data_IF_918683270620
#
_entry.id   IF_918683270620
#
_cell.length_a   1.000
_cell.length_b   1.000
_cell.length_c   1.000
_cell.angle_alpha   90.00
_cell.angle_beta   90.00
_cell.angle_gamma   90.00
#
_symmetry.space_group_name_H-M   'P 1'
#
loop_
_entity.id
_entity.type
_entity.pdbx_description
1 polymer ?
#
# COMPACT_ATOMS: atom_id res chain seq x y z
N UNK A 1 -21.50 1.02 -9.09
CA UNK A 1 -21.57 2.02 -7.99
C UNK A 1 -20.99 3.06 -9.10
N UNK A 2 -19.90 3.81 -9.23
CA UNK A 2 -19.79 5.21 -10.29
C UNK A 2 -20.95 5.50 -11.39
N UNK A 3 -20.74 4.26 -12.05
CA UNK A 3 -21.89 4.07 -13.19
C UNK A 3 -23.61 4.18 -12.91
N UNK A 4 -23.50 3.97 -12.12
CA UNK A 4 -24.97 4.62 -11.57
C UNK A 4 -25.13 5.91 -10.97
N UNK A 5 -24.11 6.63 -10.21
CA UNK A 5 -24.61 7.92 -10.36
C UNK A 5 -23.83 8.78 -11.42
N UNK A 6 -23.20 8.26 -12.77
CA UNK A 6 -23.35 9.19 -13.33
C UNK A 6 -24.71 8.85 -14.12
N UNK A 7 -25.31 7.63 -14.45
CA UNK A 7 -26.61 7.63 -14.81
C UNK A 7 -27.49 8.97 -14.29
N UNK A 8 -27.63 8.90 -12.87
CA UNK A 8 -28.42 9.49 -12.19
C UNK A 8 -28.34 11.29 -12.59
N UNK A 9 -27.30 11.42 -12.38
CA UNK A 9 -26.45 12.62 -12.67
C UNK A 9 -27.29 12.98 -14.58
N UNK A 10 -26.97 11.95 -15.11
CA UNK A 10 -27.14 12.33 -16.38
C UNK A 10 -28.80 12.74 -16.58
N UNK A 11 -29.31 11.52 -16.18
CA UNK A 11 -30.77 12.06 -16.15
C UNK A 11 -31.66 12.96 -15.38
N UNK A 12 -31.27 13.47 -14.35
CA UNK A 12 -31.20 14.53 -13.81
C UNK A 12 -31.20 16.02 -14.53
N UNK A 13 -30.04 15.77 -15.21
CA UNK A 13 -29.72 17.23 -15.93
C UNK A 13 -30.45 17.12 -17.63
N UNK A 14 -30.52 16.11 -18.16
CA UNK A 14 -31.81 15.88 -19.07
C UNK A 14 -32.76 16.44 -18.39
N UNK A 15 -33.36 16.09 -17.75
CA UNK A 15 -35.02 16.27 -17.32
C UNK A 15 -34.49 17.91 -16.81
N UNK A 16 -33.70 18.87 -16.35
CA UNK A 16 -33.61 19.85 -15.94
C UNK A 16 -33.81 20.23 -17.73
N UNK A 17 -32.94 20.27 -17.70
CA UNK A 17 -32.78 20.74 -19.49
C UNK A 17 -34.34 20.94 -20.26
N UNK A 18 -34.60 19.78 -20.43
CA UNK A 18 -36.19 19.72 -21.10
C UNK A 18 -36.87 20.42 -20.33
N UNK A 19 -37.33 20.99 -18.97
CA UNK A 19 -38.36 21.65 -18.40
C UNK A 19 -37.61 23.07 -18.42
N UNK A 20 -36.91 23.61 -18.57
CA UNK A 20 -36.19 24.54 -19.16
C UNK A 20 -36.08 25.29 -20.47
N UNK A 21 -36.16 24.19 -21.25
CA UNK A 21 -36.43 24.45 -23.02
C UNK A 21 -37.81 24.28 -22.88
N UNK A 22 -38.55 24.01 -22.27
CA UNK A 22 -40.50 23.86 -22.54
C UNK A 22 -40.89 25.57 -22.06
N UNK A 23 -40.07 26.37 -21.01
CA UNK A 23 -40.34 27.09 -20.10
C UNK A 23 -39.91 27.93 -21.21
N UNK A 24 -38.93 28.26 -21.93
CA UNK A 24 -38.28 28.96 -23.07
C UNK A 24 -39.29 28.85 -24.27
N UNK A 25 -39.70 27.44 -24.79
CA UNK A 25 -40.62 28.16 -26.04
C UNK A 25 -41.92 28.64 -25.37
N UNK A 26 -42.66 28.45 -24.28
CA UNK A 26 -43.59 29.05 -23.94
C UNK A 26 -43.70 30.73 -23.74
N UNK A 27 -42.53 31.30 -24.02
CA UNK A 27 -42.00 32.94 -23.31
C UNK A 27 -41.54 33.06 -25.34
N UNK A 28 -41.05 31.97 -25.82
CA UNK A 28 -40.88 32.95 -27.26
C UNK A 28 -42.31 32.55 -27.95
N UNK A 29 -43.15 32.18 -27.96
CA UNK A 29 -44.51 31.92 -28.26
C UNK A 29 -45.21 32.94 -27.94
N UNK A 30 -45.68 33.41 -26.97
CA UNK A 30 -46.46 34.20 -26.11
C UNK A 30 -45.25 35.66 -26.62
N UNK A 31 -44.24 35.84 -26.44
CA UNK A 31 -43.90 37.18 -26.85
C UNK A 31 -43.66 37.58 -28.55
N UNK A 32 -43.65 36.37 -29.43
CA UNK A 32 -44.17 36.43 -30.60
C UNK A 32 -45.65 36.73 -30.54
N UNK A 33 -46.51 36.46 -30.15
CA UNK A 33 -48.29 36.59 -30.26
C UNK A 33 -48.61 38.37 -29.49
N UNK A 34 -47.71 38.76 -28.71
CA UNK A 34 -48.17 39.72 -27.96
C UNK A 34 -47.18 41.41 -28.80
N UNK A 35 -46.08 40.88 -29.69
CA UNK A 35 -45.37 42.07 -30.26
C UNK A 35 -44.84 42.82 -29.31
N UNK A 36 -44.29 42.57 -28.02
CA UNK A 36 -43.82 43.45 -27.07
C UNK A 36 -43.02 43.35 -25.95
N UNK A 37 -41.65 43.70 -26.19
CA UNK A 37 -40.54 43.45 -25.53
C UNK A 37 -40.79 43.65 -23.86
N UNK A 38 -42.13 44.20 -23.51
CA UNK A 38 -42.41 44.71 -22.16
C UNK A 38 -43.46 43.06 -21.59
N UNK A 39 -43.80 42.71 -22.38
CA UNK A 39 -44.34 41.38 -22.70
C UNK A 39 -43.74 40.24 -22.43
N UNK A 40 -42.33 40.30 -23.14
CA UNK A 40 -41.10 39.18 -22.88
C UNK A 40 -40.76 39.25 -21.70
N UNK A 41 -40.17 40.16 -20.94
CA UNK A 41 -39.54 40.46 -20.13
C UNK A 41 -40.25 40.21 -18.49
N UNK A 42 -41.40 40.44 -18.58
CA UNK A 42 -42.58 39.85 -17.43
C UNK A 42 -42.42 38.21 -17.70
N UNK A 43 -42.61 37.60 -18.51
CA UNK A 43 -42.95 36.27 -19.03
C UNK A 43 -41.88 35.82 -18.91
N UNK A 44 -40.46 35.77 -18.75
CA UNK A 44 -39.00 35.79 -18.59
C UNK A 44 -39.43 35.54 -17.20
N UNK A 45 -39.38 36.89 -16.32
CA UNK A 45 -39.42 36.83 -15.17
C UNK A 45 -40.53 35.84 -14.62
N UNK A 46 -41.29 35.80 -14.73
CA UNK A 46 -42.91 34.85 -13.75
C UNK A 46 -42.07 33.37 -14.10
N UNK A 47 -41.88 32.92 -15.44
CA UNK A 47 -41.79 31.83 -16.08
C UNK A 47 -40.15 31.41 -15.30
N UNK A 48 -39.02 32.08 -15.41
CA UNK A 48 -37.45 31.40 -14.99
C UNK A 48 -36.99 31.85 -13.96
N UNK A 49 -38.16 32.96 -13.13
CA UNK A 49 -37.82 33.38 -12.26
C UNK A 49 -38.66 33.36 -11.02
N UNK A 50 -39.41 33.18 -11.13
CA UNK A 50 -40.48 32.98 -10.05
C UNK A 50 -40.25 31.53 -9.53
N UNK A 51 -40.26 31.19 -8.01
CA UNK A 51 -39.75 30.34 -6.91
C UNK A 51 -39.73 28.95 -7.25
N UNK A 52 -40.92 28.61 -8.35
CA UNK A 52 -40.59 26.75 -8.91
C UNK A 52 -39.21 26.30 -8.90
N UNK A 53 -38.59 27.77 -9.47
CA UNK A 53 -36.61 27.08 -9.39
C UNK A 53 -35.88 27.61 -8.61
N UNK A 54 -36.27 27.88 -7.38
CA UNK A 54 -35.90 27.90 -5.74
C UNK A 54 -36.32 26.26 -4.95
N UNK A 55 -37.71 25.98 -5.20
CA UNK A 55 -38.18 24.50 -5.05
C UNK A 55 -37.03 23.48 -5.43
N UNK A 56 -36.78 24.15 -6.55
CA UNK A 56 -35.89 22.60 -7.31
C UNK A 56 -34.43 22.30 -6.95
N UNK A 57 -34.15 23.66 -6.14
CA UNK A 57 -32.67 24.01 -5.44
C UNK A 57 -32.77 23.23 -4.45
N UNK A 58 -33.97 23.84 -3.78
CA UNK A 58 -33.81 22.95 -1.64
C UNK A 58 -34.30 21.61 -2.14
N UNK A 59 -34.91 20.80 -3.42
CA UNK A 59 -35.46 19.52 -2.94
C UNK A 59 -33.76 19.01 -3.72
N UNK A 60 -33.50 19.26 -4.62
CA UNK A 60 -31.81 18.81 -4.88
C UNK A 60 -30.88 18.86 -3.76
N UNK A 61 -30.66 19.92 -3.06
CA UNK A 61 -29.79 19.91 -1.53
C UNK A 61 -30.70 18.19 -0.34
N UNK A 62 -31.91 18.81 -0.61
CA UNK A 62 -32.40 17.19 0.46
C UNK A 62 -31.76 16.02 -0.31
N UNK A 63 -32.04 15.81 -1.40
CA UNK A 63 -31.77 14.51 -2.14
C UNK A 63 -30.30 14.25 -1.51
N UNK A 64 -29.16 15.39 -2.16
CA UNK A 64 -27.69 15.64 -2.15
C UNK A 64 -27.21 14.54 -0.78
N UNK A 65 -28.14 15.34 0.92
CA UNK A 65 -28.05 15.39 2.01
C UNK A 65 -28.28 13.96 2.39
N UNK A 66 -29.37 13.58 1.86
CA UNK A 66 -29.93 11.97 1.97
C UNK A 66 -28.48 10.77 1.29
N UNK A 67 -28.11 11.12 0.32
CA UNK A 67 -27.17 9.88 -0.86
C UNK A 67 -25.90 10.42 0.19
N UNK A 68 -25.39 11.82 1.00
CA UNK A 68 -24.54 11.86 1.82
C UNK A 68 -24.85 10.99 3.08
N UNK A 69 -25.66 10.63 3.63
CA UNK A 69 -25.89 9.83 4.76
C UNK A 69 -25.88 8.37 4.39
N UNK A 70 -25.96 7.79 2.74
CA UNK A 70 -25.93 6.58 2.78
C UNK A 70 -24.30 6.44 2.62
N UNK A 71 -23.53 6.98 1.94
CA UNK A 71 -22.49 7.03 1.27
C UNK A 71 -21.27 7.19 2.56
N UNK A 72 -21.54 8.28 3.56
CA UNK A 72 -20.38 7.79 4.71
C UNK A 72 -20.86 6.84 5.51
N UNK A 73 -21.63 5.96 5.99
CA UNK A 73 -21.41 4.75 6.72
C UNK A 73 -20.80 4.10 6.35
N UNK A 74 -20.76 3.88 4.56
CA UNK A 74 -20.01 2.59 3.83
C UNK A 74 -18.55 3.73 3.70
N UNK A 75 -18.17 4.38 3.29
CA UNK A 75 -16.55 5.27 3.79
C UNK A 75 -16.56 4.74 5.13
N UNK A 76 -16.72 4.69 6.27
CA UNK A 76 -16.18 4.49 7.59
C UNK A 76 -16.57 3.12 7.61
N UNK A 77 -16.69 2.05 7.69
CA UNK A 77 -16.92 0.99 7.30
C UNK A 77 -16.10 0.05 6.75
N UNK A 78 -15.65 0.82 5.41
CA UNK A 78 -14.49 0.03 4.40
C UNK A 78 -13.03 1.08 4.77
N UNK A 79 -12.77 1.81 5.76
CA UNK A 79 -11.73 2.78 6.04
C UNK A 79 -11.22 1.69 7.38
N UNK A 80 -12.47 1.52 8.76
CA UNK A 80 -12.35 0.34 9.79
C UNK A 80 -11.26 -0.89 8.73
N UNK A 81 -12.24 -1.65 7.89
CA UNK A 81 -11.87 -2.85 7.73
C UNK A 81 -10.45 -2.93 6.33
N UNK A 82 -10.49 -2.17 6.47
CA UNK A 82 -9.16 -1.90 5.54
C UNK A 82 -7.77 -1.57 6.26
N UNK A 83 -7.60 -1.05 7.67
CA UNK A 83 -6.95 -0.34 8.52
C UNK A 83 -7.06 -1.83 9.50
N UNK A 84 -7.93 -2.68 9.70
CA UNK A 84 -7.58 -3.70 10.46
C UNK A 84 -6.84 -5.08 9.51
N UNK A 85 -7.48 -5.23 8.17
CA UNK A 85 -6.61 -6.06 7.58
C UNK A 85 -4.92 -5.35 7.22
N UNK A 86 -5.06 -4.22 7.25
CA UNK A 86 -3.36 -3.83 7.17
C UNK A 86 -2.60 -3.96 8.61
N UNK A 87 -3.21 -3.38 9.43
CA UNK A 87 -2.52 -3.94 10.43
C UNK A 87 -2.42 -5.27 11.14
N UNK A 88 -3.41 -6.32 10.56
CA UNK A 88 -3.33 -7.56 10.78
C UNK A 88 -1.83 -8.33 10.08
N UNK A 89 -1.63 -7.67 8.74
CA UNK A 89 -0.74 -8.60 7.55
C UNK A 89 0.24 -7.62 7.94
N UNK A 90 0.90 -6.67 9.16
CA UNK A 90 1.78 -5.54 9.66
C UNK A 90 2.27 -6.84 10.65
N UNK A 91 1.37 -7.43 11.44
CA UNK A 91 1.71 -8.02 12.63
C UNK A 91 2.01 -9.70 12.30
N UNK A 92 1.32 -9.67 11.57
CA UNK A 92 1.56 -11.00 10.91
C UNK A 92 3.13 -11.58 10.05
N UNK A 93 3.61 -10.44 9.99
CA UNK A 93 5.19 -10.44 8.92
C UNK A 93 4.83 -10.39 7.33
N UNK A 94 3.37 -10.36 7.12
CA UNK A 94 3.57 -10.74 5.62
C UNK A 94 3.67 -9.16 4.29
N UNK A 95 4.19 -8.00 5.42
CA UNK A 95 4.61 -7.10 5.14
C UNK A 95 5.16 -6.45 5.99
N UNK A 96 6.72 -6.49 5.51
CA UNK A 96 8.06 -5.81 6.93
C UNK A 96 7.80 -4.17 6.28
N UNK A 97 7.51 -3.11 6.95
CA UNK A 97 7.90 -1.99 7.17
C UNK A 97 9.19 -1.56 7.55
N UNK A 98 10.24 -0.91 6.73
CA UNK A 98 11.45 -0.55 7.17
C UNK A 98 11.21 1.16 6.79
N UNK A 99 11.59 1.49 8.20
CA UNK A 99 11.39 2.83 8.25
C UNK A 99 13.06 3.21 7.93
N UNK A 100 13.15 4.20 6.80
CA UNK A 100 14.87 5.00 6.46
C UNK A 100 15.70 4.58 7.34
N UNK A 101 15.87 5.02 8.47
CA UNK A 101 16.86 4.81 9.02
C UNK A 101 16.35 3.89 11.04
N UNK A 102 17.51 3.55 11.57
CA UNK A 102 17.48 3.01 12.68
C UNK A 102 18.47 3.87 13.33
N UNK A 103 18.80 3.86 15.14
CA UNK A 103 19.23 3.98 15.50
C UNK A 103 20.55 3.15 15.88
N UNK A 104 21.92 3.31 15.37
CA UNK A 104 22.92 1.72 15.46
C UNK A 104 24.35 3.30 15.57
N UNK A 105 24.74 2.50 16.15
CA UNK A 105 26.13 3.19 16.92
C UNK A 105 27.16 3.01 15.07
N UNK A 106 26.88 4.44 14.99
CA UNK A 106 27.74 4.60 13.77
C UNK A 106 29.04 4.39 13.10
N UNK A 107 29.29 2.78 13.20
CA UNK A 107 30.63 2.02 13.28
C UNK A 107 31.01 1.12 12.26
N UNK A 108 31.72 0.95 11.41
CA UNK A 108 31.80 -0.43 10.43
C UNK A 108 32.53 -1.47 11.13
N UNK A 109 32.51 -1.21 12.73
CA UNK A 109 32.97 -2.59 12.87
C UNK A 109 31.71 -3.39 13.32
N UNK A 110 30.68 -3.39 13.29
CA UNK A 110 29.54 -3.71 14.11
C UNK A 110 28.73 -4.57 12.75
N UNK A 111 28.58 -5.92 12.63
CA UNK A 111 28.22 -6.41 11.91
C UNK A 111 26.75 -7.46 12.46
N UNK A 112 25.78 -7.22 11.16
CA UNK A 112 24.86 -8.25 11.42
C UNK A 112 25.56 -9.57 11.93
N UNK A 113 24.52 -9.96 12.94
CA UNK A 113 23.78 -11.42 13.07
C UNK A 113 23.48 -12.05 12.33
N UNK A 114 23.72 -13.35 11.61
CA UNK A 114 23.09 -13.54 10.49
C UNK A 114 23.25 -15.07 10.22
N UNK A 115 22.10 -16.14 10.10
CA UNK A 115 21.72 -17.66 9.97
C UNK A 115 22.85 -17.69 8.47
N UNK A 116 23.25 -17.17 7.63
CA UNK A 116 23.88 -17.69 6.35
C UNK A 116 24.12 -18.31 6.20
N UNK A 117 25.09 -18.86 7.18
CA UNK A 117 25.74 -19.90 7.45
C UNK A 117 24.79 -21.50 7.04
N UNK A 118 23.55 -21.19 7.56
CA UNK A 118 22.48 -22.70 7.68
C UNK A 118 22.24 -22.77 5.68
N UNK A 119 22.66 -21.61 4.98
CA UNK A 119 22.15 -21.86 4.08
C UNK A 119 23.65 -22.12 2.80
N UNK A 120 24.50 -22.75 3.66
CA UNK A 120 25.34 -22.73 2.85
C UNK A 120 27.00 -21.58 2.47
N UNK A 121 26.26 -20.31 3.03
CA UNK A 121 27.42 -19.49 2.50
C UNK A 121 28.39 -19.02 3.92
N UNK A 122 29.45 -19.02 3.73
CA UNK A 122 30.88 -18.88 5.06
C UNK A 122 31.10 -17.78 4.89
N UNK A 123 31.33 -17.12 5.91
CA UNK A 123 31.86 -15.48 6.13
C UNK A 123 31.67 -14.07 5.38
N UNK A 124 30.17 -14.23 4.96
CA UNK A 124 29.41 -12.99 4.41
C UNK A 124 29.04 -12.12 5.59
N UNK A 125 29.80 -11.14 6.15
CA UNK A 125 29.67 -10.20 6.88
C UNK A 125 29.25 -8.68 6.57
N UNK A 126 27.96 -8.54 6.95
CA UNK A 126 27.73 -7.49 6.23
C UNK A 126 27.70 -6.00 7.55
N UNK A 127 28.50 -4.97 7.43
CA UNK A 127 28.08 -4.06 8.26
C UNK A 127 26.71 -3.43 8.80
N UNK A 128 26.71 -2.90 9.95
CA UNK A 128 25.22 -2.08 10.06
C UNK A 128 25.45 -0.71 9.59
N UNK A 129 24.54 -0.26 8.84
CA UNK A 129 24.79 1.22 8.76
C UNK A 129 23.68 1.64 9.81
N UNK A 130 22.58 1.25 9.91
CA UNK A 130 21.34 1.55 10.74
C UNK A 130 20.42 2.46 9.19
N UNK A 131 20.56 2.24 8.10
CA UNK A 131 20.52 2.91 6.68
C UNK A 131 19.80 1.91 5.68
N UNK A 132 18.52 1.49 6.10
CA UNK A 132 17.97 0.34 5.38
C UNK A 132 18.62 0.43 4.16
N UNK A 133 18.53 1.38 3.04
CA UNK A 133 18.80 1.10 1.57
C UNK A 133 20.35 0.84 1.29
N UNK A 134 20.82 1.61 2.76
CA UNK A 134 22.44 1.44 2.52
C UNK A 134 22.93 -0.23 2.82
N UNK A 135 22.14 -1.12 4.08
CA UNK A 135 21.76 -2.07 4.54
C UNK A 135 21.86 -3.49 3.19
N UNK A 136 20.83 -3.12 2.56
CA UNK A 136 20.38 -3.66 1.59
C UNK A 136 21.46 -3.81 0.50
N UNK A 137 22.24 -2.90 -0.16
CA UNK A 137 22.93 -3.08 -0.93
C UNK A 137 24.25 -3.26 -0.93
N UNK A 138 24.71 -3.19 0.86
CA UNK A 138 25.82 -3.66 1.39
C UNK A 138 25.55 -5.13 1.25
N UNK A 139 24.45 -5.81 1.43
CA UNK A 139 24.37 -7.57 1.34
C UNK A 139 24.22 -8.11 0.10
N UNK A 140 23.72 -7.14 -0.86
CA UNK A 140 23.74 -7.92 -2.31
C UNK A 140 25.24 -7.45 -3.20
N UNK A 141 26.27 -6.47 -2.42
CA UNK A 141 27.09 -6.43 -2.89
C UNK A 141 28.42 -7.50 -2.48
N UNK A 142 28.02 -8.39 -1.02
CA UNK A 142 28.23 -9.39 -0.19
C UNK A 142 28.00 -10.58 -1.14
N UNK A 143 26.56 -10.61 -1.84
CA UNK A 143 26.38 -11.73 -2.44
C UNK A 143 27.00 -11.88 -3.93
N UNK A 144 27.79 -10.52 -4.77
CA UNK A 144 28.09 -10.49 -5.92
C UNK A 144 29.50 -10.70 -5.62
N UNK A 145 29.98 -10.16 -4.61
CA UNK A 145 31.64 -10.65 -4.27
C UNK A 145 31.44 -12.32 -4.24
N UNK A 146 30.78 -13.26 -3.41
CA UNK A 146 30.90 -13.75 -3.41
C UNK A 146 30.64 -14.61 -4.52
N UNK A 147 29.66 -14.52 -5.61
CA UNK A 147 29.45 -15.16 -6.44
C UNK A 147 30.72 -15.09 -7.74
N UNK A 148 31.43 -14.17 -7.38
CA UNK A 148 33.12 -13.63 -8.13
C UNK A 148 33.93 -14.76 -7.31
N UNK A 149 34.00 -15.21 -6.37
CA UNK A 149 34.50 -16.21 -5.62
C UNK A 149 34.14 -17.85 -5.99
N UNK A 150 32.77 -18.02 -6.21
CA UNK A 150 32.51 -18.82 -6.63
C UNK A 150 31.70 -19.00 -7.88
N UNK A 151 32.11 -18.65 -9.21
CA UNK A 151 31.36 -18.28 -10.64
C UNK A 151 30.51 -19.68 -10.89
N UNK A 152 30.15 -20.49 -10.53
CA UNK A 152 29.24 -21.59 -10.95
C UNK A 152 28.29 -21.11 -9.97
N UNK A 153 28.05 -20.43 -9.00
CA UNK A 153 26.95 -20.33 -8.50
C UNK A 153 25.80 -19.15 -9.29
N UNK A 154 24.81 -19.80 -9.86
CA UNK A 154 24.19 -18.56 -10.38
C UNK A 154 23.33 -17.74 -9.16
N UNK A 155 23.57 -16.03 -8.94
CA UNK A 155 23.13 -15.68 -7.60
C UNK A 155 22.64 -14.58 -8.73
N UNK A 156 20.83 -14.50 -7.94
CA UNK A 156 20.22 -13.26 -8.41
C UNK A 156 19.40 -13.16 -7.65
N UNK A 157 19.00 -11.83 -7.71
CA UNK A 157 18.12 -10.90 -6.60
C UNK A 157 16.76 -10.24 -7.14
N UNK A 158 16.35 -10.18 -6.24
CA UNK A 158 15.17 -9.45 -6.83
C UNK A 158 13.98 -8.49 -5.08
N UNK A 159 14.31 -6.98 -5.15
CA UNK A 159 14.13 -6.56 -4.13
C UNK A 159 12.34 -6.34 -3.99
N UNK A 160 11.70 -6.29 -2.66
CA UNK A 160 10.40 -6.09 -2.84
C UNK A 160 9.31 -7.14 -3.26
N UNK A 161 9.82 -8.26 -3.84
CA UNK A 161 9.21 -9.24 -4.51
C UNK A 161 7.74 -9.56 -4.08
N UNK A 162 6.51 -9.18 -4.62
CA UNK A 162 5.31 -9.78 -4.14
C UNK A 162 5.38 -11.40 -4.51
N UNK A 163 4.67 -11.98 -3.56
CA UNK A 163 4.75 -14.04 -3.91
C UNK A 163 3.23 -14.20 -3.26
N UNK A 164 2.04 -14.82 -3.82
CA UNK A 164 0.91 -15.61 -3.40
C UNK A 164 1.66 -16.77 -2.49
N UNK A 165 1.20 -16.97 -1.38
CA UNK A 165 1.72 -17.78 -0.73
C UNK A 165 -0.13 -18.36 0.26
N UNK A 166 -0.82 -19.47 -0.31
CA UNK A 166 -1.72 -19.98 -0.07
C UNK A 166 -2.84 -18.74 -0.51
N UNK A 167 -3.44 -18.46 0.63
CA UNK A 167 -4.62 -17.15 0.08
C UNK A 167 -4.32 -15.92 0.15
N UNK A 168 -3.19 -15.48 1.00
CA UNK A 168 -2.68 -14.16 0.64
C UNK A 168 -1.24 -14.20 0.29
N UNK A 169 -1.04 -12.77 0.00
CA UNK A 169 0.15 -12.27 -0.91
C UNK A 169 1.36 -11.89 -0.05
N UNK A 170 2.49 -12.23 0.36
CA UNK A 170 3.73 -11.59 1.14
C UNK A 170 4.53 -10.82 0.47
N UNK A 171 5.54 -9.62 0.68
CA UNK A 171 6.40 -9.14 0.29
C UNK A 171 7.34 -9.32 1.01
N UNK A 172 8.47 -9.70 -0.18
CA UNK A 172 9.80 -10.16 0.44
C UNK A 172 10.43 -8.73 0.57
N UNK A 173 11.48 -8.85 1.37
CA UNK A 173 12.51 -7.08 1.15
C UNK A 173 13.13 -7.38 0.11
N UNK A 174 13.39 -8.66 0.27
CA UNK A 174 15.03 -9.00 -0.25
C UNK A 174 14.75 -10.85 -0.63
N UNK A 175 14.49 -11.08 -2.12
CA UNK A 175 14.87 -12.42 -2.51
C UNK A 175 15.78 -12.83 -3.36
N UNK A 176 17.04 -13.95 -2.58
CA UNK A 176 17.87 -14.16 -3.25
C UNK A 176 18.02 -15.77 -3.95
N UNK A 177 18.30 -15.78 -5.25
CA UNK A 177 17.76 -16.81 -5.83
C UNK A 177 19.37 -17.52 -6.07
N UNK A 178 19.62 -18.40 -5.38
CA UNK A 178 20.78 -19.28 -5.51
C UNK A 178 20.54 -20.74 -6.13
N UNK A 179 21.35 -20.91 -7.88
CA UNK A 179 21.03 -22.05 -8.07
C UNK A 179 19.26 -22.60 -8.08
N UNK A 180 18.84 -21.70 -8.74
CA UNK A 180 17.04 -21.43 -8.84
C UNK A 180 16.18 -22.35 -7.61
N UNK A 181 17.01 -22.11 -6.45
CA UNK A 181 16.28 -22.12 -4.90
C UNK A 181 16.34 -20.98 -4.30
N UNK A 182 14.91 -20.06 -3.82
CA UNK A 182 14.75 -19.15 -3.72
C UNK A 182 15.10 -19.31 -2.44
N UNK A 183 15.53 -18.24 -1.63
CA UNK A 183 15.87 -17.30 -0.16
C UNK A 183 15.47 -16.23 -0.03
N UNK A 184 14.33 -15.97 0.90
CA UNK A 184 14.26 -14.88 1.15
C UNK A 184 14.70 -14.01 2.38
N UNK A 185 15.25 -13.15 2.18
CA UNK A 185 16.04 -12.41 3.15
C UNK A 185 15.52 -10.85 3.74
N UNK A 186 15.55 -11.02 5.44
CA UNK A 186 14.66 -10.23 6.12
C UNK A 186 16.20 -9.59 6.86
N UNK A 187 15.65 -8.21 7.25
CA UNK A 187 16.65 -7.52 8.25
C UNK A 187 15.80 -6.91 9.67
N UNK A 188 16.38 -7.47 10.72
CA UNK A 188 15.91 -7.30 12.12
C UNK A 188 16.37 -6.01 12.50
N UNK A 189 15.67 -4.97 12.39
CA UNK A 189 16.28 -3.82 13.27
C UNK A 189 15.63 -3.58 14.77
N UNK A 190 14.45 -3.92 14.78
CA UNK A 190 13.68 -3.58 16.10
C UNK A 190 13.46 -4.68 16.76
N UNK A 191 12.59 -4.77 18.17
CA UNK A 191 11.90 -6.16 18.69
C UNK A 191 10.52 -5.87 17.55
N UNK A 192 9.63 -5.03 17.10
CA UNK A 192 8.91 -5.47 16.33
C UNK A 192 9.08 -6.44 15.03
N UNK A 193 10.09 -6.18 14.47
CA UNK A 193 10.20 -6.99 13.25
C UNK A 193 10.67 -8.32 13.99
N UNK A 194 11.77 -8.50 15.19
CA UNK A 194 11.75 -9.75 15.62
C UNK A 194 10.87 -10.50 15.72
N UNK A 195 9.61 -9.97 16.22
CA UNK A 195 7.74 -10.52 16.19
C UNK A 195 7.49 -10.96 15.04
N UNK A 196 7.44 -10.07 13.94
CA UNK A 196 7.41 -9.95 12.84
C UNK A 196 7.82 -11.27 12.07
N UNK A 197 8.87 -11.39 12.30
CA UNK A 197 9.79 -12.96 11.47
C UNK A 197 9.31 -13.95 12.36
N UNK A 198 9.24 -13.78 13.42
CA UNK A 198 9.08 -15.19 14.00
C UNK A 198 7.72 -15.92 13.46
N UNK A 199 6.90 -14.65 13.28
CA UNK A 199 5.58 -15.27 12.47
C UNK A 199 5.69 -15.68 11.04
N UNK A 200 6.29 -15.32 10.23
CA UNK A 200 6.25 -15.19 8.84
C UNK A 200 7.25 -16.53 8.52
N UNK A 201 7.95 -16.45 9.26
CA UNK A 201 8.93 -17.75 9.67
C UNK A 201 8.26 -19.23 9.55
N UNK A 202 7.33 -19.32 10.74
CA UNK A 202 6.20 -20.33 10.81
C UNK A 202 5.33 -20.45 9.37
N UNK A 203 4.83 -19.38 8.98
CA UNK A 203 3.56 -19.31 7.60
C UNK A 203 4.98 -19.80 6.56
N UNK A 204 6.02 -19.13 6.00
CA UNK A 204 6.81 -19.56 5.25
C UNK A 204 7.02 -21.64 5.20
N UNK A 205 7.75 -21.70 6.44
CA UNK A 205 7.59 -23.11 6.49
C UNK A 205 6.62 -24.25 6.44
N UNK A 206 5.19 -23.19 6.81
CA UNK A 206 4.39 -24.26 6.49
C UNK A 206 3.62 -24.66 5.11
N UNK A 207 4.60 -23.21 4.12
CA UNK A 207 3.76 -23.25 2.53
C UNK A 207 5.12 -23.87 1.99
N UNK A 208 6.22 -24.64 2.58
CA UNK A 208 7.42 -24.77 1.54
C UNK A 208 8.33 -24.47 1.35
N UNK A 209 8.36 -23.27 2.16
CA UNK A 209 9.50 -22.82 2.12
C UNK A 209 10.73 -22.89 3.56
N UNK A 210 11.68 -23.55 3.86
CA UNK A 210 12.19 -24.08 5.11
C UNK A 210 13.83 -23.57 5.33
N UNK A 211 13.80 -22.43 4.09
CA UNK A 211 15.66 -21.75 4.14
C UNK A 211 15.13 -20.02 4.35
N UNK A 212 15.21 -19.39 5.08
CA UNK A 212 15.01 -17.89 5.46
C UNK A 212 16.53 -17.34 5.86
N UNK A 213 16.92 -16.11 5.20
CA UNK A 213 18.09 -15.57 6.23
C UNK A 213 17.56 -14.42 6.32
N UNK A 214 18.40 -14.61 7.77
CA UNK A 214 17.62 -13.20 8.02
C UNK A 214 19.21 -12.25 8.55
N UNK A 215 19.74 -11.14 8.72
CA UNK A 215 20.42 -10.02 9.08
C UNK A 215 19.20 -9.54 10.43
N UNK A 216 20.14 -9.67 11.53
CA UNK A 216 19.43 -9.23 12.92
C UNK A 216 20.87 -8.38 13.56
N UNK A 217 20.29 -7.33 14.46
CA UNK A 217 21.09 -6.67 15.03
C UNK A 217 21.12 -6.80 17.00
N UNK A 218 20.24 -8.03 16.93
CA UNK A 218 20.16 -8.92 17.93
C UNK A 218 21.13 -9.90 17.81
N UNK A 219 21.59 -10.68 18.80
CA UNK A 219 21.76 -12.34 18.79
C UNK A 219 20.72 -13.31 18.31
N UNK A 220 21.34 -14.24 17.51
CA UNK A 220 20.43 -14.79 16.92
C UNK A 220 20.60 -16.50 17.67
N UNK A 221 19.86 -16.76 18.52
CA UNK A 221 19.69 -17.89 18.94
C UNK A 221 19.19 -18.96 17.78
N UNK A 222 20.44 -19.56 17.08
CA UNK A 222 20.09 -20.96 16.28
C UNK A 222 19.08 -21.78 17.18
N UNK A 223 18.22 -22.55 17.35
CA UNK A 223 17.70 -23.69 17.52
C UNK A 223 18.11 -24.76 17.38
N UNK A 224 19.23 -25.21 17.50
CA UNK A 224 20.27 -26.25 17.92
C UNK A 224 21.72 -25.73 18.74
N UNK A 225 21.36 -26.40 19.83
CA UNK A 225 21.80 -26.49 21.14
C UNK A 225 23.18 -25.79 20.70
N UNK A 226 23.30 -24.54 21.78
CA UNK A 226 25.00 -24.18 22.29
C UNK A 226 26.01 -23.95 21.45
N UNK A 227 25.63 -22.42 20.64
CA UNK A 227 26.46 -21.23 20.52
C UNK A 227 25.89 -20.15 20.29
N UNK A 228 26.15 -19.06 21.27
CA UNK A 228 26.06 -17.88 21.07
C UNK A 228 27.25 -17.40 19.76
N UNK A 229 26.42 -17.01 18.77
CA UNK A 229 27.47 -16.40 17.77
C UNK A 229 27.65 -14.78 18.54
N UNK A 230 28.66 -14.82 18.53
CA UNK A 230 28.99 -13.51 19.47
C UNK A 230 29.87 -12.55 17.87
N UNK A 231 29.67 -11.03 18.41
CA UNK A 231 30.31 -10.38 17.44
C UNK A 231 32.11 -10.48 17.73
N UNK A 232 32.73 -11.02 16.92
CA UNK A 232 34.47 -10.37 16.76
C UNK A 232 34.41 -9.47 16.87
N UNK A 233 34.98 -8.70 17.93
CA UNK A 233 35.42 -7.70 18.72
C UNK A 233 36.99 -7.64 18.08
N UNK A 234 37.29 -7.37 17.29
CA UNK A 234 38.75 -7.24 16.91
C UNK A 234 39.41 -5.72 17.83
N UNK A 235 39.46 -6.15 18.63
CA UNK A 235 40.30 -4.56 19.07
C UNK A 235 42.12 -4.53 18.59
N UNK A 236 41.82 -3.41 18.19
CA UNK A 236 42.94 -3.36 17.76
C UNK A 236 43.51 -2.01 18.06
#
# INVERSE_FOLDING_TARGET
MQVIFILIAAAYTTFYLAVNLTSLTKIISLSLYHNSFKSYWKSFHSECVSGKSQYAVIIGFIIALLLFLVIIPVIIIRRVVYNKQSVNRKESGLIFNYSKSYPTENNSTIHFYTNIQEVGFKDIRVPISGNTKKDFKETILKFQTFKKDHPYTLIEHEEHKYMKLGDDYIKFPLLITINNSPYPVYFIYTKQHEKQFSSIKQILKTNGVDKVICFSVFPITSQSGSEVIKPSISLA
#
